data_IF_607975031649
#
_entry.id   IF_607975031649
#
_cell.length_a   1.000
_cell.length_b   1.000
_cell.length_c   1.000
_cell.angle_alpha   90.00
_cell.angle_beta   90.00
_cell.angle_gamma   90.00
#
_symmetry.space_group_name_H-M   'P 1'
#
loop_
_entity.id
_entity.type
_entity.pdbx_description
1 polymer ?
#
# COMPACT_ATOMS: atom_id res chain seq x y z
N UNK A 1 -19.03 -16.16 -34.85
CA UNK A 1 -18.64 -15.09 -36.01
C UNK A 1 -19.97 -14.46 -36.53
N UNK A 2 -19.86 -13.38 -35.87
CA UNK A 2 -20.83 -12.27 -37.21
C UNK A 2 -20.00 -10.89 -36.32
N UNK A 3 -19.54 -10.38 -36.92
CA UNK A 3 -19.51 -8.39 -37.25
C UNK A 3 -19.04 -7.94 -36.13
N UNK A 4 -17.63 -7.27 -35.94
CA UNK A 4 -17.52 -6.13 -35.48
C UNK A 4 -17.71 -5.11 -36.53
N UNK A 5 -18.85 -4.42 -36.35
CA UNK A 5 -19.18 -2.77 -36.44
C UNK A 5 -18.84 -2.44 -35.25
N UNK A 6 -18.39 -0.96 -34.80
CA UNK A 6 -18.33 0.05 -35.02
C UNK A 6 -17.24 1.13 -34.13
N UNK A 7 -16.20 1.02 -35.47
CA UNK A 7 -15.08 2.09 -35.11
C UNK A 7 -15.11 3.00 -36.01
N UNK A 8 -15.90 4.67 -35.47
CA UNK A 8 -15.95 5.26 -36.45
C UNK A 8 -15.73 6.87 -35.42
N UNK A 9 -14.86 7.05 -35.22
CA UNK A 9 -14.54 8.70 -35.31
C UNK A 9 -15.86 9.77 -34.23
N UNK A 10 -14.51 10.39 -33.66
CA UNK A 10 -15.06 11.84 -33.37
C UNK A 10 -14.03 12.49 -32.63
N UNK A 11 -12.61 12.92 -33.62
CA UNK A 11 -11.98 13.78 -33.23
C UNK A 11 -12.23 15.35 -33.04
N UNK A 12 -11.28 16.04 -31.84
CA UNK A 12 -10.79 17.01 -31.73
C UNK A 12 -12.05 18.21 -31.40
N UNK A 13 -10.97 19.36 -30.60
CA UNK A 13 -11.55 20.51 -29.81
C UNK A 13 -11.97 20.14 -28.63
N UNK A 14 -10.71 20.81 -27.65
CA UNK A 14 -10.41 22.07 -27.58
C UNK A 14 -8.94 22.11 -26.74
N UNK A 15 -8.19 23.09 -27.39
CA UNK A 15 -6.99 23.56 -26.65
C UNK A 15 -7.80 25.41 -26.23
N UNK A 16 -6.90 25.78 -25.08
CA UNK A 16 -7.03 26.78 -24.36
C UNK A 16 -7.39 26.47 -22.96
N UNK A 17 -6.64 27.07 -21.87
CA UNK A 17 -5.70 28.34 -21.35
C UNK A 17 -4.92 28.12 -20.65
N UNK A 18 -2.97 28.49 -20.76
CA UNK A 18 -2.41 28.22 -19.92
C UNK A 18 -2.59 29.94 -19.62
N UNK A 19 -2.92 29.50 -18.29
CA UNK A 19 -2.88 30.50 -17.19
C UNK A 19 -2.04 30.34 -16.24
N UNK A 20 -1.31 31.88 -15.97
CA UNK A 20 0.32 32.25 -15.51
C UNK A 20 -0.43 33.09 -14.50
N UNK A 21 -0.16 32.24 -13.37
CA UNK A 21 0.10 33.13 -12.10
C UNK A 21 1.52 33.79 -11.49
N UNK A 22 1.40 35.04 -11.90
CA UNK A 22 2.59 36.10 -11.87
C UNK A 22 2.59 36.93 -10.81
N UNK A 23 3.21 36.79 -9.43
CA UNK A 23 3.67 38.12 -8.56
C UNK A 23 3.02 38.30 -7.54
N UNK A 24 3.39 38.06 -6.34
CA UNK A 24 4.15 39.10 -5.00
C UNK A 24 2.46 39.47 -4.24
N UNK A 25 2.45 39.33 -2.88
CA UNK A 25 3.66 40.22 -2.12
C UNK A 25 3.27 39.54 -0.35
N UNK A 26 4.46 40.39 0.48
CA UNK A 26 4.41 40.33 1.68
C UNK A 26 3.58 39.47 2.73
N UNK A 27 3.58 39.32 4.22
CA UNK A 27 4.43 40.01 4.91
C UNK A 27 5.30 39.42 6.28
N UNK A 28 6.47 39.22 6.57
CA UNK A 28 6.44 38.85 8.07
C UNK A 28 5.98 39.97 8.88
N UNK A 29 5.30 39.47 10.27
CA UNK A 29 6.23 39.07 11.48
C UNK A 29 6.42 38.45 12.47
N UNK A 30 7.25 38.10 13.42
CA UNK A 30 7.60 38.39 14.94
C UNK A 30 6.92 37.44 15.66
N UNK A 31 7.59 36.52 16.15
CA UNK A 31 7.43 36.34 17.75
C UNK A 31 6.60 35.69 18.53
N UNK A 32 7.11 34.37 19.49
CA UNK A 32 6.20 34.29 20.69
C UNK A 32 5.83 32.77 20.59
N UNK A 33 6.43 31.50 20.76
CA UNK A 33 6.99 31.26 22.20
C UNK A 33 5.86 31.50 23.19
N UNK A 34 5.43 30.32 23.64
CA UNK A 34 4.81 29.47 25.19
C UNK A 34 4.61 28.26 24.64
N UNK A 35 5.02 26.85 24.86
CA UNK A 35 5.40 26.12 26.41
C UNK A 35 4.02 26.11 26.97
N UNK A 36 3.48 24.99 27.04
CA UNK A 36 3.11 23.98 28.73
C UNK A 36 3.48 23.33 28.78
N UNK A 37 3.64 22.35 29.76
CA UNK A 37 4.16 21.54 30.35
C UNK A 37 2.90 20.91 31.15
N UNK A 38 2.27 19.52 30.97
CA UNK A 38 2.11 18.65 32.10
C UNK A 38 2.17 17.15 31.44
N UNK A 39 3.27 15.67 31.96
CA UNK A 39 2.97 15.15 33.34
C UNK A 39 2.07 14.34 32.89
N UNK A 40 2.30 13.10 33.36
CA UNK A 40 1.62 11.96 34.04
C UNK A 40 1.32 10.46 32.97
N UNK A 41 1.48 9.74 32.35
CA UNK A 41 2.28 8.43 33.67
C UNK A 41 1.13 7.30 33.96
N UNK A 42 1.44 6.04 33.22
CA UNK A 42 0.87 5.21 34.40
C UNK A 42 -0.40 4.48 33.81
N UNK A 43 -0.40 3.26 33.59
CA UNK A 43 -1.59 2.39 33.98
C UNK A 43 -1.54 0.68 33.44
N UNK A 44 -1.00 -0.03 33.58
CA UNK A 44 -0.94 -1.80 33.16
C UNK A 44 -1.99 -2.49 34.16
N UNK A 45 -2.96 -3.26 33.66
CA UNK A 45 -3.25 -4.36 34.84
C UNK A 45 -4.20 -5.63 33.92
N UNK A 46 -3.43 -6.37 33.79
CA UNK A 46 -4.17 -7.97 33.49
C UNK A 46 -5.29 -7.84 34.75
N UNK A 47 -5.89 -9.33 35.09
CA UNK A 47 -6.24 -10.97 35.31
C UNK A 47 -7.34 -11.55 34.33
N UNK A 48 -7.48 -12.82 35.51
CA UNK A 48 -7.71 -13.93 34.68
C UNK A 48 -8.78 -14.39 35.39
N UNK A 49 -10.00 -15.29 34.60
CA UNK A 49 -10.24 -16.00 35.74
C UNK A 49 -11.92 -16.40 35.19
N UNK A 50 -12.48 -17.67 34.77
CA UNK A 50 -13.37 -18.22 35.83
C UNK A 50 -14.90 -18.76 34.88
N UNK A 51 -15.25 -19.93 34.31
CA UNK A 51 -16.22 -20.64 34.23
C UNK A 51 -17.93 -20.53 34.37
N UNK A 52 -18.29 -21.04 33.09
CA UNK A 52 -19.56 -21.66 33.16
C UNK A 52 -21.11 -21.18 32.46
N UNK A 53 -21.67 -21.75 31.77
CA UNK A 53 -22.74 -21.92 31.15
C UNK A 53 -24.52 -22.42 31.91
N UNK A 54 -25.26 -22.27 31.50
CA UNK A 54 -26.18 -22.36 30.57
C UNK A 54 -27.49 -21.53 30.14
N UNK A 55 -28.15 -22.39 28.99
CA UNK A 55 -29.89 -21.95 28.38
C UNK A 55 -29.97 -21.05 27.29
N UNK A 56 -30.42 -21.88 25.96
CA UNK A 56 -31.35 -22.90 25.64
C UNK A 56 -32.76 -21.18 25.77
N UNK A 57 -33.78 -21.33 24.70
CA UNK A 57 -33.84 -21.81 23.62
C UNK A 57 -34.68 -20.32 22.89
N UNK A 58 -34.85 -20.51 21.62
CA UNK A 58 -36.10 -20.21 21.00
C UNK A 58 -35.92 -19.70 19.25
N UNK A 59 -36.53 -20.47 18.89
CA UNK A 59 -36.54 -20.08 16.89
C UNK A 59 -37.11 -18.98 16.15
N UNK A 60 -36.53 -18.50 15.09
CA UNK A 60 -37.27 -17.69 14.20
C UNK A 60 -36.57 -17.35 12.79
N UNK A 61 -37.23 -18.17 11.90
CA UNK A 61 -36.89 -18.70 10.71
C UNK A 61 -36.61 -17.16 9.96
N UNK A 62 -35.36 -16.90 9.35
CA UNK A 62 -35.66 -16.56 7.97
C UNK A 62 -34.27 -16.74 7.36
N UNK A 63 -34.85 -17.73 6.29
CA UNK A 63 -33.60 -18.32 4.99
C UNK A 63 -33.31 -17.34 4.48
N UNK A 64 -32.57 -16.26 4.46
CA UNK A 64 -31.78 -15.19 3.91
C UNK A 64 -30.38 -15.94 3.73
N UNK A 65 -30.55 -17.32 2.40
CA UNK A 65 -28.97 -17.43 2.50
C UNK A 65 -28.36 -16.33 2.14
N UNK A 66 -27.44 -15.96 2.86
CA UNK A 66 -26.26 -15.15 2.84
C UNK A 66 -24.96 -16.69 2.70
N UNK A 67 -25.08 -16.11 1.28
CA UNK A 67 -24.02 -17.23 0.29
C UNK A 67 -22.47 -16.93 0.96
N UNK A 68 -21.61 -17.47 1.10
CA UNK A 68 -20.58 -17.37 1.52
C UNK A 68 -19.53 -16.14 0.39
N UNK A 69 -19.38 -15.21 1.38
CA UNK A 69 -18.98 -14.34 0.73
C UNK A 69 -16.96 -14.68 0.13
N UNK A 70 -17.21 -14.39 -0.93
CA UNK A 70 -16.22 -15.32 -1.92
C UNK A 70 -14.95 -14.92 -1.65
N UNK A 71 -14.66 -14.42 -0.38
CA UNK A 71 -13.22 -13.47 0.41
C UNK A 71 -12.05 -14.77 -0.07
N UNK A 72 -12.70 -15.87 -1.10
CA UNK A 72 -11.47 -17.20 -1.37
C UNK A 72 -10.44 -16.63 -2.33
N UNK A 73 -11.12 -15.69 -2.86
CA UNK A 73 -10.26 -15.33 -4.22
C UNK A 73 -9.46 -13.93 -4.17
N UNK A 74 -7.91 -14.66 -3.92
CA UNK A 74 -6.77 -13.58 -3.56
C UNK A 74 -6.28 -13.38 -4.33
N UNK A 75 -5.38 -12.46 -4.68
CA UNK A 75 -4.47 -11.75 -5.75
C UNK A 75 -3.47 -11.35 -4.78
N UNK A 76 -2.50 -11.29 -5.84
CA UNK A 76 -0.60 -9.90 -5.13
C UNK A 76 -1.11 -8.70 -6.40
N UNK A 77 -0.99 -7.98 -5.25
CA UNK A 77 -0.50 -6.40 -5.58
C UNK A 77 0.51 -6.04 -5.34
N UNK A 78 1.40 -5.22 -6.32
CA UNK A 78 2.78 -4.68 -6.00
C UNK A 78 2.74 -3.04 -6.38
N UNK A 79 4.02 -2.47 -5.58
CA UNK A 79 4.09 -1.26 -5.90
C UNK A 79 5.62 -1.56 -5.82
N UNK A 80 6.60 -0.44 -6.64
CA UNK A 80 7.87 0.22 -6.49
C UNK A 80 8.03 0.47 -5.10
N UNK A 81 9.33 -0.68 -4.72
CA UNK A 81 9.94 0.10 -3.60
C UNK A 81 10.64 1.33 -3.46
N UNK A 82 10.91 1.81 -4.46
CA UNK A 82 11.55 3.31 -5.08
C UNK A 82 13.13 3.65 -4.77
N UNK A 83 13.40 2.51 -3.70
CA UNK A 83 14.80 2.54 -3.68
C UNK A 83 15.63 2.84 -4.66
N UNK A 84 16.76 3.36 -4.69
CA UNK A 84 18.41 3.49 -5.56
C UNK A 84 19.11 3.00 -5.41
N UNK A 85 19.81 2.57 -7.12
CA UNK A 85 21.15 1.98 -6.85
C UNK A 85 21.94 2.77 -6.10
N UNK A 86 23.17 2.22 -5.50
CA UNK A 86 24.69 2.74 -4.88
C UNK A 86 23.67 3.45 -3.24
N UNK A 87 22.85 3.94 -3.77
CA UNK A 87 21.91 4.91 -1.94
C UNK A 87 21.29 4.39 -1.49
N UNK A 88 20.21 3.23 -1.93
CA UNK A 88 19.48 2.47 -1.16
C UNK A 88 17.91 3.42 -0.95
N UNK A 89 17.69 3.30 0.50
CA UNK A 89 16.36 3.73 0.73
C UNK A 89 14.98 2.95 0.56
N UNK A 90 13.83 3.92 -0.25
CA UNK A 90 12.98 3.21 -0.76
C UNK A 90 11.65 3.35 0.58
N UNK A 91 10.58 2.45 0.09
CA UNK A 91 9.40 1.98 1.75
C UNK A 91 9.68 0.83 1.91
N UNK A 92 9.41 0.52 3.04
CA UNK A 92 9.64 -0.81 3.90
C UNK A 92 8.65 -1.90 3.26
N UNK A 93 8.52 -3.08 3.30
CA UNK A 93 7.70 -3.81 3.46
C UNK A 93 6.15 -3.76 4.32
N UNK A 94 6.92 -3.22 5.76
CA UNK A 94 6.07 -2.79 6.62
C UNK A 94 4.64 -1.72 6.38
N UNK A 95 5.58 -0.26 6.21
CA UNK A 95 4.93 0.36 5.73
C UNK A 95 4.09 0.89 4.68
N UNK A 96 4.11 -0.19 3.39
CA UNK A 96 3.69 -0.42 2.65
C UNK A 96 2.39 -1.38 3.18
N UNK A 97 2.15 -2.17 3.47
CA UNK A 97 1.39 -3.38 4.22
C UNK A 97 0.31 -2.23 5.14
N UNK A 98 1.15 -1.19 5.82
CA UNK A 98 0.50 -0.76 6.90
C UNK A 98 -0.47 0.32 5.80
N UNK A 99 -0.15 1.15 4.71
CA UNK A 99 -0.62 1.71 4.15
C UNK A 99 -2.14 0.81 3.37
N UNK A 100 -1.83 -0.40 3.16
CA UNK A 100 -3.24 -0.69 2.40
C UNK A 100 -4.13 -1.02 3.77
N UNK A 101 -3.64 -1.49 5.13
CA UNK A 101 -4.46 -2.07 6.52
C UNK A 101 -5.22 -0.20 6.44
N UNK A 102 -4.43 0.64 7.03
CA UNK A 102 -5.08 2.29 7.06
C UNK A 102 -5.90 2.61 6.41
N UNK A 103 -6.11 2.33 4.72
CA UNK A 103 -7.31 2.46 4.11
C UNK A 103 -8.43 1.19 3.96
N UNK A 104 -8.11 0.25 5.16
CA UNK A 104 -10.02 -0.88 4.75
C UNK A 104 -8.91 -1.91 4.31
N UNK A 105 -7.68 -2.06 3.54
CA UNK A 105 -7.42 -3.32 2.68
C UNK A 105 -7.09 -4.19 3.69
N UNK A 106 -7.69 -5.31 3.65
CA UNK A 106 -6.73 -6.41 4.35
C UNK A 106 -6.15 -7.31 3.45
N UNK A 107 -4.81 -7.10 4.30
CA UNK A 107 -3.57 -7.63 3.36
C UNK A 107 -3.24 -9.45 4.91
N UNK A 108 -3.51 -10.29 3.96
CA UNK A 108 -2.89 -11.51 4.24
C UNK A 108 -1.31 -12.06 4.45
N UNK A 109 -0.63 -11.49 3.27
CA UNK A 109 0.52 -11.76 3.40
C UNK A 109 1.83 -10.67 2.52
N UNK A 110 2.87 -10.40 2.71
CA UNK A 110 3.53 -9.61 2.43
C UNK A 110 4.79 -10.48 2.11
N UNK A 111 5.59 -9.64 0.85
CA UNK A 111 7.23 -10.15 0.35
C UNK A 111 7.76 -9.26 -0.58
N UNK A 112 8.99 -9.90 -0.24
CA UNK A 112 9.50 -8.40 -1.27
C UNK A 112 9.83 -9.31 -2.11
N UNK A 113 10.13 -8.60 -3.45
CA UNK A 113 10.28 -9.31 -4.77
C UNK A 113 11.74 -8.29 -5.49
N UNK A 114 11.63 -8.91 -6.38
CA UNK A 114 12.43 -8.02 -8.10
C UNK A 114 11.91 -8.51 -8.90
N UNK A 115 11.26 -7.34 -9.94
CA UNK A 115 10.87 -7.53 -11.32
C UNK A 115 11.91 -8.34 -12.13
N UNK A 116 11.17 -9.03 -12.97
CA UNK A 116 11.83 -9.97 -13.84
C UNK A 116 11.73 -9.82 -15.47
N UNK A 117 10.40 -8.89 -15.73
CA UNK A 117 9.82 -8.53 -16.81
C UNK A 117 10.55 -7.16 -17.39
N UNK A 118 11.49 -6.63 -17.22
CA UNK A 118 12.28 -5.45 -17.79
C UNK A 118 13.78 -5.04 -16.78
N UNK A 119 14.35 -5.10 -17.40
CA UNK A 119 16.07 -4.96 -17.21
C UNK A 119 16.25 -3.33 -16.59
N UNK A 120 17.61 -3.20 -15.86
CA UNK A 120 17.33 -1.87 -15.35
C UNK A 120 18.91 -1.56 -14.99
N UNK A 121 19.52 -0.88 -15.63
CA UNK A 121 20.41 -0.05 -16.35
C UNK A 121 21.70 0.29 -15.10
N UNK A 122 22.77 -0.56 -14.86
CA UNK A 122 23.42 -0.30 -13.52
C UNK A 122 24.20 0.96 -13.50
N UNK A 123 23.60 2.13 -12.81
CA UNK A 123 24.09 2.97 -12.75
C UNK A 123 23.83 3.95 -11.07
N UNK A 124 24.47 4.35 -10.62
CA UNK A 124 24.15 5.00 -9.16
C UNK A 124 22.96 6.70 -9.05
N UNK A 125 21.90 6.08 -8.61
CA UNK A 125 21.09 7.19 -8.50
C UNK A 125 19.78 6.34 -9.56
N UNK A 126 20.29 5.10 -9.92
CA UNK A 126 18.54 4.44 -10.85
C UNK A 126 17.93 3.82 -10.21
N UNK A 127 16.75 3.42 -10.91
CA UNK A 127 16.18 2.41 -10.17
C UNK A 127 15.78 0.78 -10.12
N UNK A 128 16.07 0.31 -8.95
CA UNK A 128 16.51 -1.02 -8.52
C UNK A 128 15.84 -2.57 -9.37
N UNK A 129 14.40 -2.42 -9.05
CA UNK A 129 13.58 -3.22 -9.40
C UNK A 129 12.76 -3.67 -8.80
N UNK A 130 13.07 -3.57 -7.32
CA UNK A 130 13.10 -4.21 -5.88
C UNK A 130 11.34 -3.76 -5.97
N UNK A 131 10.77 -4.63 -5.82
CA UNK A 131 9.34 -4.16 -5.61
C UNK A 131 8.67 -4.66 -4.41
N UNK A 132 7.31 -4.09 -3.55
CA UNK A 132 7.13 -4.65 -2.64
C UNK A 132 5.78 -5.40 -2.67
N UNK A 133 5.23 -6.91 -2.43
CA UNK A 133 4.34 -7.48 -2.86
C UNK A 133 3.08 -7.60 -1.60
N UNK A 134 1.88 -7.45 -1.88
CA UNK A 134 0.80 -8.06 -0.86
C UNK A 134 -0.09 -8.82 -1.40
N UNK A 135 -0.30 -9.97 -0.65
CA UNK A 135 -1.75 -10.13 -0.86
C UNK A 135 -2.76 -10.09 -0.36
N UNK A 136 -3.72 -9.37 -1.17
CA UNK A 136 -5.03 -9.15 -0.67
C UNK A 136 -6.39 -9.88 -1.43
N UNK A 137 -7.48 -10.07 -0.62
CA UNK A 137 -8.90 -10.19 -1.12
C UNK A 137 -9.16 -9.57 -2.33
N UNK A 138 -9.40 -10.22 -3.85
CA UNK A 138 -9.69 -9.28 -5.07
C UNK A 138 -10.43 -8.59 -4.78
N UNK A 139 -11.63 -8.23 -3.88
CA UNK A 139 -12.58 -6.93 -3.92
C UNK A 139 -11.87 -5.85 -3.19
N UNK A 140 -10.53 -6.17 -2.75
CA UNK A 140 -9.78 -4.70 -2.34
C UNK A 140 -8.79 -4.38 -3.74
N UNK A 141 -8.91 -5.02 -4.95
CA UNK A 141 -8.19 -4.14 -6.06
C UNK A 141 -8.31 -2.92 -6.69
N UNK A 142 -9.90 -2.90 -6.74
CA UNK A 142 -10.09 -1.36 -6.87
C UNK A 142 -9.14 0.07 -6.18
N UNK A 143 -9.55 -0.21 -4.91
CA UNK A 143 -8.98 0.44 -3.51
C UNK A 143 -7.52 0.76 -3.65
N UNK A 144 -6.95 -0.60 -3.79
CA UNK A 144 -5.17 -0.88 -4.14
C UNK A 144 -4.31 -0.06 -4.88
N UNK A 145 -5.78 -0.49 -6.45
CA UNK A 145 -5.45 0.65 -7.53
C UNK A 145 -5.23 2.30 -7.47
N UNK A 146 -6.70 2.51 -6.43
CA UNK A 146 -6.25 4.18 -6.02
C UNK A 146 -5.27 4.83 -5.06
N UNK A 147 -4.48 3.63 -4.32
CA UNK A 147 -3.50 3.69 -3.37
C UNK A 147 -1.78 3.76 -4.60
N UNK A 148 -2.58 3.40 -5.73
CA UNK A 148 -0.82 3.28 -7.28
C UNK A 148 -0.28 1.82 -6.87
N UNK A 149 -1.18 0.13 -6.34
CA UNK A 149 -0.85 -0.81 -6.31
C UNK A 149 -1.32 -1.10 -7.85
N UNK A 150 -0.79 -1.67 -8.47
CA UNK A 150 -0.77 -2.24 -9.62
C UNK A 150 -0.90 -3.81 -9.09
N UNK A 151 -1.95 -4.90 -10.02
CA UNK A 151 -2.06 -6.26 -10.10
C UNK A 151 -0.77 -7.00 -10.40
N UNK A 152 -0.26 -7.92 -9.54
CA UNK A 152 0.93 -8.47 -10.05
C UNK A 152 0.34 -9.38 -11.23
N UNK A 153 1.42 -9.84 -12.50
CA UNK A 153 1.20 -10.63 -13.37
C UNK A 153 2.06 -11.90 -12.95
N UNK A 154 1.99 -13.05 -13.45
CA UNK A 154 2.55 -14.33 -13.31
C UNK A 154 3.94 -14.22 -13.94
N UNK A 155 5.00 -14.82 -13.07
CA UNK A 155 6.29 -14.93 -13.96
C UNK A 155 6.84 -13.77 -14.11
N UNK A 156 6.27 -12.65 -13.29
CA UNK A 156 7.23 -11.28 -13.61
C UNK A 156 7.95 -11.21 -12.32
N UNK A 157 7.86 -12.09 -11.18
CA UNK A 157 8.64 -11.60 -9.92
C UNK A 157 9.61 -12.65 -9.61
N UNK A 158 10.33 -12.32 -8.88
CA UNK A 158 11.44 -13.43 -8.05
C UNK A 158 11.10 -12.89 -6.22
N UNK A 159 10.33 -13.85 -5.89
CA UNK A 159 10.69 -13.34 -4.43
C UNK A 159 12.05 -12.97 -3.76
N UNK A 160 12.34 -12.78 -2.66
CA UNK A 160 13.92 -12.25 -2.05
C UNK A 160 13.10 -11.71 -0.71
N UNK A 161 14.80 -12.18 0.00
CA UNK A 161 14.39 -11.28 1.46
C UNK A 161 14.44 -10.23 1.06
N UNK A 162 13.51 -9.69 2.29
CA UNK A 162 13.18 -8.22 1.98
C UNK A 162 14.90 -7.21 2.79
N UNK A 163 15.45 -6.51 2.01
CA UNK A 163 16.44 -6.11 2.94
C UNK A 163 15.95 -5.09 3.99
N UNK A 164 16.59 -5.67 4.92
CA UNK A 164 16.28 -4.47 6.48
C UNK A 164 16.92 -3.08 5.88
N UNK A 165 16.12 -2.26 6.73
CA UNK A 165 16.32 -0.98 6.44
C UNK A 165 17.59 -1.08 7.15
N UNK A 166 18.86 -1.43 6.90
CA UNK A 166 20.05 -0.98 7.53
C UNK A 166 20.17 0.29 8.01
N UNK A 167 20.06 0.33 8.82
CA UNK A 167 20.68 1.18 10.01
C UNK A 167 22.38 0.90 9.96
N UNK A 168 23.08 1.47 8.93
CA UNK A 168 24.58 1.73 8.77
C UNK A 168 25.03 0.10 9.35
N UNK A 169 25.21 -0.53 8.95
CA UNK A 169 25.91 -1.20 8.90
C UNK A 169 27.07 -1.14 8.17
N UNK A 170 28.42 -0.51 9.17
CA UNK A 170 30.00 -0.19 8.45
C UNK A 170 30.48 -1.45 7.85
N UNK A 171 31.17 -1.37 6.53
CA UNK A 171 31.66 -2.47 5.95
C UNK A 171 33.13 -3.34 6.82
N UNK A 172 32.83 -4.50 7.39
CA UNK A 172 33.75 -5.36 7.53
C UNK A 172 34.44 -5.78 6.30
N UNK A 173 35.65 -5.13 6.31
CA UNK A 173 36.66 -5.20 5.41
C UNK A 173 37.45 -6.49 5.51
N UNK A 174 37.27 -7.74 4.61
CA UNK A 174 38.43 -8.75 4.72
C UNK A 174 39.34 -8.86 3.60
#
# INVERSE_FOLDING_TARGET
>A
MCHTWLRVAIAAVCLMAIGGCDSSQKQAPETQSKSETSSGSVGEQKPEGGAEQPGQDAAGADAGASQPVQDNQSLWVMEARGNKQCEGGGKSLAASGAELAQNGIRVQESRCAVRTDRMYPAVCGGATGDVLMHRIPASFLDAALELGFDPAKEGQYQFTDCAQATSGSAPQQR
#
